data_IF_982408836696
#
_entry.id   IF_982408836696
#
_cell.length_a   1.000
_cell.length_b   1.000
_cell.length_c   1.000
_cell.angle_alpha   90.00
_cell.angle_beta   90.00
_cell.angle_gamma   90.00
#
_symmetry.space_group_name_H-M   'P 1'
#
loop_
_entity.id
_entity.type
_entity.pdbx_description
1 polymer ?
#
# COMPACT_ATOMS: atom_id res chain seq x y z
N UNK A 1 -48.43 -4.84 25.84
CA UNK A 1 -47.05 -4.85 25.21
C UNK A 1 -46.17 -6.02 26.34
N UNK A 2 -46.35 -6.07 26.91
CA UNK A 2 -45.52 -7.35 27.96
C UNK A 2 -45.85 -9.05 27.70
N UNK A 3 -46.68 -9.00 27.17
CA UNK A 3 -47.62 -10.77 26.89
C UNK A 3 -47.16 -10.90 25.55
N UNK A 4 -47.09 -9.76 24.63
CA UNK A 4 -46.71 -10.34 23.01
C UNK A 4 -45.49 -11.13 23.61
N UNK A 5 -44.12 -10.39 23.89
CA UNK A 5 -43.04 -10.22 23.87
C UNK A 5 -42.99 -11.68 24.59
N UNK A 6 -43.76 -12.43 25.31
CA UNK A 6 -43.35 -13.50 25.90
C UNK A 6 -44.22 -14.76 25.06
N UNK A 7 -44.71 -14.50 23.99
CA UNK A 7 -45.65 -15.46 23.32
C UNK A 7 -44.31 -15.22 22.15
N UNK A 8 -43.90 -14.64 21.74
CA UNK A 8 -42.70 -14.21 20.62
C UNK A 8 -41.64 -15.13 21.05
N UNK A 9 -41.05 -15.17 22.48
CA UNK A 9 -40.06 -15.74 22.93
C UNK A 9 -40.46 -17.37 23.16
N UNK A 10 -41.46 -17.89 23.62
CA UNK A 10 -41.87 -19.28 23.59
C UNK A 10 -42.14 -19.92 22.24
N UNK A 11 -42.42 -19.14 21.18
CA UNK A 11 -42.26 -19.57 19.28
C UNK A 11 -41.15 -19.88 19.06
N UNK A 12 -40.02 -18.47 19.34
CA UNK A 12 -38.83 -18.48 18.93
C UNK A 12 -37.87 -20.07 19.18
N UNK A 13 -38.29 -20.51 20.90
CA UNK A 13 -37.26 -21.49 21.94
C UNK A 13 -38.16 -22.68 20.83
N UNK A 14 -39.30 -22.68 20.94
CA UNK A 14 -39.76 -24.07 20.28
C UNK A 14 -39.64 -24.67 18.60
N UNK A 15 -39.29 -23.28 17.83
CA UNK A 15 -38.19 -23.95 16.72
C UNK A 15 -37.00 -23.84 16.69
N UNK A 16 -36.14 -23.36 17.69
CA UNK A 16 -34.95 -23.94 18.10
C UNK A 16 -34.93 -25.13 18.56
N UNK A 17 -35.36 -25.66 19.68
CA UNK A 17 -35.56 -27.56 19.61
C UNK A 17 -36.01 -28.30 18.46
N UNK A 18 -36.78 -27.92 17.88
CA UNK A 18 -37.79 -29.16 16.82
C UNK A 18 -36.10 -28.87 15.85
N UNK A 19 -35.40 -28.04 15.11
CA UNK A 19 -34.28 -28.42 14.57
C UNK A 19 -33.13 -29.17 14.92
N UNK A 20 -32.65 -29.74 16.28
CA UNK A 20 -32.02 -30.67 16.81
C UNK A 20 -32.12 -32.32 16.46
N UNK A 21 -33.26 -32.40 16.18
CA UNK A 21 -34.12 -33.92 15.82
C UNK A 21 -33.82 -34.50 14.44
N UNK A 22 -33.01 -33.86 13.83
CA UNK A 22 -33.09 -34.36 12.14
C UNK A 22 -31.56 -35.13 11.76
N UNK A 23 -30.86 -35.34 13.49
CA UNK A 23 -29.75 -36.18 12.66
C UNK A 23 -29.38 -37.60 12.60
N UNK A 24 -29.95 -38.01 11.64
CA UNK A 24 -29.77 -39.53 11.55
C UNK A 24 -28.66 -39.72 11.42
N UNK A 25 -28.45 -41.08 11.98
CA UNK A 25 -27.18 -41.55 12.21
C UNK A 25 -26.72 -41.76 10.86
N UNK A 26 -25.60 -41.20 10.62
CA UNK A 26 -24.46 -41.53 9.57
C UNK A 26 -23.65 -43.08 9.93
N UNK A 27 -23.81 -43.98 8.65
CA UNK A 27 -22.94 -45.44 9.24
C UNK A 27 -21.48 -44.81 9.29
N UNK A 28 -20.89 -44.94 9.79
CA UNK A 28 -19.58 -45.31 10.30
C UNK A 28 -18.49 -45.38 8.97
N UNK A 29 -17.71 -44.18 9.03
CA UNK A 29 -16.77 -44.27 7.66
C UNK A 29 -16.31 -46.02 7.88
N UNK A 30 -15.88 -46.77 6.67
CA UNK A 30 -14.96 -48.15 6.90
C UNK A 30 -13.42 -47.10 7.22
N UNK A 31 -12.84 -48.07 7.91
CA UNK A 31 -11.67 -47.47 8.01
C UNK A 31 -10.36 -47.66 6.57
N UNK A 32 -10.19 -46.61 6.58
CA UNK A 32 -9.29 -46.49 5.28
C UNK A 32 -8.05 -47.49 5.61
N UNK A 33 -7.51 -47.75 4.74
CA UNK A 33 -6.31 -48.87 4.49
C UNK A 33 -4.96 -48.26 4.60
N UNK A 34 -4.92 -48.60 5.93
CA UNK A 34 -3.16 -47.68 6.61
C UNK A 34 -2.57 -46.88 5.24
N UNK A 35 -1.84 -45.93 5.58
CA UNK A 35 -0.99 -45.27 4.39
C UNK A 35 0.44 -46.29 4.05
N UNK A 36 0.69 -46.22 3.13
CA UNK A 36 1.93 -46.88 2.77
C UNK A 36 3.07 -46.52 3.46
N UNK A 37 3.56 -46.99 4.78
CA UNK A 37 4.82 -46.29 5.95
C UNK A 37 6.33 -45.69 4.51
N UNK A 38 5.77 -45.27 3.38
CA UNK A 38 7.03 -44.96 2.54
C UNK A 38 6.80 -43.50 2.11
N UNK A 39 5.59 -42.95 1.87
CA UNK A 39 5.61 -41.42 1.37
C UNK A 39 5.85 -40.57 2.49
N UNK A 40 6.55 -39.90 3.38
CA UNK A 40 6.97 -39.22 4.02
C UNK A 40 7.31 -37.99 2.79
N UNK A 41 6.69 -37.62 1.97
CA UNK A 41 6.91 -36.66 1.29
C UNK A 41 5.71 -35.29 2.15
N UNK A 42 6.49 -34.73 3.15
CA UNK A 42 6.89 -33.60 4.01
C UNK A 42 5.98 -32.51 2.96
N UNK A 43 5.04 -32.31 2.22
CA UNK A 43 4.51 -31.28 1.22
C UNK A 43 3.62 -30.61 2.32
N UNK A 44 3.49 -29.75 2.66
CA UNK A 44 2.44 -29.21 2.61
C UNK A 44 1.03 -29.28 1.69
N UNK A 45 0.39 -29.95 1.95
CA UNK A 45 -0.80 -29.86 0.42
C UNK A 45 -1.66 -28.49 0.53
N UNK A 46 -1.43 -27.68 0.82
CA UNK A 46 -2.38 -26.60 0.60
C UNK A 46 -3.16 -26.80 -0.86
N UNK A 47 -4.43 -27.22 -0.80
CA UNK A 47 -4.85 -27.22 -2.27
C UNK A 47 -4.73 -26.23 -2.61
N UNK A 48 -4.32 -26.08 -4.33
CA UNK A 48 -4.09 -24.70 -4.99
C UNK A 48 -5.10 -24.22 -5.15
N UNK A 49 -5.19 -23.02 -4.75
CA UNK A 49 -6.41 -22.47 -5.50
C UNK A 49 -5.98 -22.24 -6.79
N UNK A 50 -7.35 -22.32 -7.96
CA UNK A 50 -7.57 -22.32 -9.53
C UNK A 50 -6.11 -21.07 -9.87
N UNK A 51 -5.49 -20.97 -10.48
CA UNK A 51 -4.55 -20.08 -10.79
C UNK A 51 -4.89 -20.05 -12.83
N UNK A 52 -5.20 -18.99 -12.77
CA UNK A 52 -6.01 -18.86 -14.14
C UNK A 52 -4.88 -17.68 -14.40
N UNK A 53 -4.54 -17.78 -16.22
CA UNK A 53 -3.91 -16.98 -16.73
C UNK A 53 -4.91 -15.75 -16.75
N UNK A 54 -4.05 -14.63 -16.91
CA UNK A 54 -4.78 -13.42 -17.44
C UNK A 54 -4.20 -12.23 -18.43
N UNK A 55 -4.70 -11.46 -19.00
CA UNK A 55 -4.21 -11.03 -20.35
C UNK A 55 -3.10 -9.77 -20.17
N UNK A 56 -3.41 -8.97 -18.71
CA UNK A 56 -2.57 -7.97 -18.81
C UNK A 56 -2.70 -7.61 -16.80
N UNK A 57 -2.39 -6.45 -16.10
CA UNK A 57 -2.28 -6.26 -15.10
C UNK A 57 -3.34 -5.51 -14.60
N UNK A 58 -4.84 -5.57 -15.38
CA UNK A 58 -6.08 -5.10 -14.69
C UNK A 58 -6.57 -6.15 -14.40
N UNK A 59 -6.52 -5.93 -12.94
CA UNK A 59 -7.23 -7.89 -12.29
C UNK A 59 -8.94 -6.97 -12.04
N UNK A 60 -9.96 -7.87 -11.62
CA UNK A 60 -11.12 -7.36 -11.38
C UNK A 60 -11.19 -6.66 -10.06
N UNK A 61 -10.64 -6.34 -9.09
CA UNK A 61 -10.79 -5.06 -7.73
C UNK A 61 -9.60 -4.63 -8.13
N UNK A 62 -8.39 -4.48 -8.78
CA UNK A 62 -7.24 -3.11 -8.86
C UNK A 62 -6.28 -3.96 -10.54
N UNK A 63 -5.79 -2.73 -10.70
CA UNK A 63 -4.93 -2.63 -11.44
C UNK A 63 -3.38 -2.62 -10.32
N UNK A 64 -2.14 -3.54 -10.78
CA UNK A 64 -0.99 -3.07 -10.59
C UNK A 64 -0.23 -2.38 -12.14
N UNK A 65 0.48 -1.78 -11.14
CA UNK A 65 1.52 -0.21 -11.56
C UNK A 65 2.92 -0.14 -10.89
N UNK A 66 3.86 0.36 -11.59
CA UNK A 66 5.24 0.24 -10.95
C UNK A 66 5.75 -0.64 -10.81
N UNK A 67 5.46 -1.90 -11.14
CA UNK A 67 6.59 -3.01 -11.20
C UNK A 67 7.69 -3.00 -12.21
N UNK A 68 9.01 -3.49 -11.91
CA UNK A 68 9.57 -4.16 -12.55
C UNK A 68 9.50 -4.13 -13.98
N UNK A 69 9.28 -3.52 -15.15
CA UNK A 69 9.78 -4.18 -16.54
C UNK A 69 10.40 -3.22 -17.53
N UNK A 70 11.94 -4.34 -17.55
CA UNK A 70 13.05 -3.46 -17.99
C UNK A 70 14.19 -5.32 -18.32
N UNK A 71 15.03 -4.77 -18.99
CA UNK A 71 16.06 -5.71 -19.46
C UNK A 71 16.60 -6.61 -18.14
N UNK A 72 16.23 -7.98 -18.33
CA UNK A 72 16.58 -9.10 -17.21
C UNK A 72 15.42 -9.14 -15.87
N UNK A 73 14.06 -8.16 -16.06
CA UNK A 73 13.15 -8.58 -15.29
C UNK A 73 12.12 -8.01 -15.77
N UNK A 74 11.73 -9.10 -16.98
CA UNK A 74 10.18 -9.00 -17.77
C UNK A 74 9.40 -9.79 -17.04
N UNK A 75 7.70 -9.51 -17.02
CA UNK A 75 7.17 -10.26 -17.08
C UNK A 75 6.96 -10.97 -17.76
N UNK A 76 6.68 -12.26 -17.45
CA UNK A 76 6.04 -13.52 -18.32
C UNK A 76 4.62 -14.17 -18.11
N UNK A 77 4.08 -13.51 -17.39
CA UNK A 77 2.91 -13.52 -17.45
C UNK A 77 1.90 -13.17 -16.52
N UNK A 78 0.91 -12.81 -16.27
CA UNK A 78 0.00 -12.62 -15.37
C UNK A 78 -0.89 -13.30 -15.33
N UNK A 79 -2.02 -13.48 -13.82
CA UNK A 79 -2.55 -14.91 -13.17
C UNK A 79 -3.52 -14.22 -12.49
N UNK A 80 -4.41 -14.65 -12.39
CA UNK A 80 -5.80 -14.68 -11.42
C UNK A 80 -5.83 -15.84 -9.96
N UNK A 81 -5.31 -15.68 -9.22
CA UNK A 81 -5.65 -16.83 -8.11
C UNK A 81 -6.74 -16.89 -7.46
N UNK A 82 -7.32 -17.48 -7.17
CA UNK A 82 -8.94 -17.83 -6.49
C UNK A 82 -9.87 -17.02 -6.79
N UNK A 83 -9.52 -15.84 -7.61
CA UNK A 83 -10.29 -14.50 -8.08
C UNK A 83 -9.90 -13.71 -7.30
N UNK A 84 -9.05 -13.23 -6.94
CA UNK A 84 -8.93 -12.16 -5.84
C UNK A 84 -7.58 -11.76 -6.02
N UNK A 85 -6.86 -12.36 -5.95
CA UNK A 85 -4.93 -12.16 -5.96
C UNK A 85 -4.56 -12.22 -7.00
N UNK A 86 -3.92 -11.44 -7.93
CA UNK A 86 -3.44 -10.97 -8.99
C UNK A 86 -1.91 -11.11 -8.71
N UNK A 87 -1.45 -11.89 -9.71
CA UNK A 87 0.21 -12.40 -9.47
C UNK A 87 0.62 -11.92 -11.13
N UNK A 88 2.06 -11.16 -10.86
CA UNK A 88 2.66 -11.09 -11.76
C UNK A 88 4.19 -11.83 -11.47
N UNK A 89 4.50 -13.03 -12.83
CA UNK A 89 4.99 -13.77 -13.08
C UNK A 89 6.53 -13.24 -13.41
N UNK A 90 7.84 -13.42 -13.41
CA UNK A 90 9.18 -13.04 -13.79
C UNK A 90 10.18 -14.45 -13.84
N UNK A 91 10.88 -14.69 -14.52
CA UNK A 91 11.69 -15.45 -14.82
C UNK A 91 12.36 -16.34 -13.10
N UNK A 92 12.39 -15.02 -12.67
CA UNK A 92 13.23 -15.33 -11.51
C UNK A 92 12.63 -14.66 -10.17
N UNK A 93 11.50 -14.16 -10.19
CA UNK A 93 10.46 -13.68 -8.96
C UNK A 93 8.91 -13.48 -8.71
N UNK A 94 8.34 -13.67 -8.42
CA UNK A 94 6.84 -13.73 -7.89
C UNK A 94 5.99 -13.10 -7.41
N UNK A 95 5.23 -11.81 -8.10
CA UNK A 95 4.67 -10.84 -7.10
C UNK A 95 3.10 -11.16 -7.26
N UNK A 96 2.64 -10.71 -5.82
CA UNK A 96 1.02 -11.28 -5.83
C UNK A 96 1.05 -9.86 -5.01
N UNK A 97 -0.37 -9.55 -5.05
CA UNK A 97 -1.39 -8.59 -4.61
C UNK A 97 -3.08 -9.00 -4.34
N UNK A 98 -2.99 -8.07 -3.40
CA UNK A 98 -4.85 -8.85 -3.00
C UNK A 98 -5.39 -7.51 -2.48
N UNK A 99 -6.64 -6.89 -2.60
CA UNK A 99 -6.79 -6.07 -1.76
C UNK A 99 -7.11 -6.37 -0.33
N UNK A 100 -6.46 -5.36 0.90
CA UNK A 100 -6.23 -5.68 2.51
C UNK A 100 -7.64 -6.44 3.01
N UNK A 101 -7.26 -7.67 3.84
CA UNK A 101 -8.04 -8.58 4.27
C UNK A 101 -7.99 -8.09 5.96
N UNK A 102 -7.47 -7.39 6.20
CA UNK A 102 -6.84 -6.66 7.58
C UNK A 102 -6.16 -6.95 8.57
N UNK A 103 -5.10 -8.95 8.11
CA UNK A 103 -4.34 -8.89 9.14
C UNK A 103 -3.02 -9.12 8.43
N UNK A 104 -2.82 -8.84 6.67
CA UNK A 104 -1.48 -9.14 6.01
C UNK A 104 -1.06 -9.81 5.95
N UNK A 105 -1.77 -10.64 5.05
CA UNK A 105 -1.80 -12.15 4.94
C UNK A 105 -0.54 -12.42 4.03
N UNK A 106 0.14 -13.59 4.35
CA UNK A 106 1.43 -13.80 3.29
C UNK A 106 0.49 -14.71 2.06
N UNK A 107 0.75 -13.87 0.45
CA UNK A 107 0.07 -14.03 -0.50
C UNK A 107 0.76 -15.10 -1.20
N UNK A 108 2.43 -15.26 -0.74
CA UNK A 108 3.56 -15.62 -1.22
C UNK A 108 2.92 -17.16 -2.01
N UNK A 109 2.70 -17.93 -0.98
CA UNK A 109 2.16 -19.52 -1.35
C UNK A 109 3.06 -20.21 -0.65
N UNK A 110 4.17 -19.97 -0.08
CA UNK A 110 5.68 -20.40 0.16
C UNK A 110 5.37 -20.15 1.45
N UNK A 111 5.26 -21.24 2.39
CA UNK A 111 5.86 -21.39 3.91
C UNK A 111 7.41 -22.26 4.27
N UNK A 112 8.21 -21.12 4.99
CA UNK A 112 9.66 -21.49 5.52
C UNK A 112 9.32 -21.18 7.05
N UNK A 113 9.21 -22.11 8.13
CA UNK A 113 8.89 -22.55 9.38
C UNK A 113 10.41 -21.55 10.26
N UNK A 114 11.39 -22.12 8.99
CA UNK A 114 12.62 -21.71 9.79
C UNK A 114 12.81 -20.61 8.93
N UNK A 115 12.52 -19.90 8.55
CA UNK A 115 13.20 -18.67 7.67
C UNK A 115 13.39 -17.68 8.71
N UNK A 116 14.74 -17.04 8.43
CA UNK A 116 15.44 -15.58 9.20
C UNK A 116 14.45 -14.29 8.75
N UNK A 117 13.84 -13.72 9.51
CA UNK A 117 13.39 -12.60 9.95
C UNK A 117 13.36 -11.37 9.94
N UNK A 118 13.28 -10.67 8.73
CA UNK A 118 13.90 -8.88 9.69
C UNK A 118 12.89 -7.76 8.99
N UNK A 119 13.50 -6.57 9.25
CA UNK A 119 12.82 -5.56 8.61
C UNK A 119 13.46 -4.72 7.27
N UNK A 120 12.38 -4.23 6.59
CA UNK A 120 13.66 -3.60 5.82
C UNK A 120 12.52 -1.83 5.82
N UNK A 121 13.01 -1.10 5.98
CA UNK A 121 12.07 0.50 5.91
C UNK A 121 12.35 0.81 4.29
N UNK A 122 11.51 0.88 3.52
CA UNK A 122 11.31 1.18 1.97
C UNK A 122 10.95 2.58 1.72
N UNK A 123 11.47 3.77 1.46
CA UNK A 123 10.76 5.10 0.43
C UNK A 123 9.82 4.65 -0.58
N UNK A 124 8.64 5.04 -0.21
CA UNK A 124 7.89 4.61 -1.60
C UNK A 124 7.32 5.81 -2.54
N UNK A 125 8.21 5.57 -3.96
CA UNK A 125 7.52 6.26 -5.58
C UNK A 125 6.69 7.46 -4.83
N UNK A 126 5.60 6.98 -4.57
CA UNK A 126 4.66 8.33 -4.31
C UNK A 126 4.55 8.91 -2.82
N UNK A 127 5.69 8.81 -2.24
CA UNK A 127 5.87 9.22 -0.87
C UNK A 127 5.39 8.72 0.56
N UNK A 128 6.11 8.33 1.91
CA UNK A 128 5.93 7.50 2.33
C UNK A 128 7.11 6.40 2.93
N UNK A 129 6.81 6.26 3.95
CA UNK A 129 8.00 5.07 4.05
C UNK A 129 6.84 3.43 4.43
N UNK A 130 7.19 2.70 3.76
CA UNK A 130 6.52 0.92 3.76
C UNK A 130 7.68 0.60 4.76
N UNK A 131 7.00 -0.57 5.68
CA UNK A 131 7.56 -1.66 6.13
C UNK A 131 7.27 -3.05 5.55
N UNK A 132 8.62 -3.69 4.96
CA UNK A 132 8.81 -4.60 4.66
C UNK A 132 9.45 -5.65 5.20
N UNK A 133 8.77 -6.64 5.87
CA UNK A 133 9.06 -8.22 6.23
C UNK A 133 9.86 -8.77 5.43
N UNK A 134 10.35 -9.33 5.77
CA UNK A 134 11.92 -10.18 4.74
C UNK A 134 11.75 -11.21 5.45
N UNK A 135 11.65 -12.13 4.78
CA UNK A 135 12.00 -13.94 4.92
C UNK A 135 12.78 -14.70 4.60
N UNK A 136 13.88 -14.90 4.61
CA UNK A 136 15.04 -15.18 4.03
C UNK A 136 15.33 -16.91 4.82
N UNK A 137 15.66 -17.77 3.52
CA UNK A 137 15.48 -19.20 3.73
C UNK A 137 16.41 -19.55 2.47
N UNK A 138 17.32 -20.55 2.50
CA UNK A 138 18.22 -21.22 1.58
C UNK A 138 17.43 -21.43 -0.22
N UNK A 139 16.48 -22.14 0.49
CA UNK A 139 15.55 -21.85 -0.85
C UNK A 139 14.74 -20.45 -1.49
N UNK A 140 15.07 -19.30 -0.88
CA UNK A 140 14.90 -17.91 -1.47
C UNK A 140 14.59 -17.36 -0.52
N UNK A 141 14.09 -15.83 -0.59
CA UNK A 141 13.54 -14.26 -0.15
C UNK A 141 11.50 -14.23 -0.07
N UNK A 142 11.09 -14.55 0.83
CA UNK A 142 9.96 -13.92 0.81
C UNK A 142 9.88 -12.50 0.99
N UNK A 143 9.27 -11.46 0.90
CA UNK A 143 9.13 -9.91 1.19
C UNK A 143 7.49 -9.97 1.30
N UNK A 144 6.86 -9.27 2.52
CA UNK A 144 5.47 -8.91 2.31
C UNK A 144 5.47 -7.28 2.70
N UNK A 145 4.49 -6.79 2.47
CA UNK A 145 4.16 -5.48 2.59
C UNK A 145 2.77 -5.01 2.73
N UNK A 146 2.30 -3.86 2.91
CA UNK A 146 1.14 -3.79 2.91
C UNK A 146 1.15 -2.15 1.99
N UNK A 147 0.31 -1.58 0.80
CA UNK A 147 0.36 0.07 0.63
C UNK A 147 0.54 0.98 1.73
N UNK A 148 1.08 1.58 1.18
CA UNK A 148 1.27 3.09 1.77
C UNK A 148 -0.52 3.36 2.58
N UNK A 149 -1.27 3.67 2.25
CA UNK A 149 -2.80 3.36 2.48
C UNK A 149 -2.85 2.72 3.75
N UNK A 150 -2.41 0.86 3.18
CA UNK A 150 -3.08 0.04 3.67
C UNK A 150 -4.13 -0.99 3.20
N UNK A 151 -4.41 -0.10 1.85
CA UNK A 151 -5.61 -1.15 1.18
C UNK A 151 -5.47 -2.22 0.35
N UNK A 152 -3.99 -2.56 0.40
CA UNK A 152 -3.46 -3.64 -0.54
C UNK A 152 -2.33 -4.35 0.58
N UNK A 153 -2.24 -5.90 0.44
CA UNK A 153 -1.23 -6.34 0.57
C UNK A 153 -0.38 -6.97 -0.39
N UNK A 154 0.76 -7.21 -0.55
CA UNK A 154 1.69 -7.47 -1.56
C UNK A 154 2.82 -8.68 -0.63
N UNK A 155 3.27 -9.88 -1.94
CA UNK A 155 4.20 -10.63 -1.40
C UNK A 155 4.74 -10.78 -2.56
N UNK A 156 6.28 -10.65 -2.29
CA UNK A 156 7.34 -11.33 -3.64
C UNK A 156 8.20 -12.34 -2.97
N UNK A 157 8.09 -13.41 -3.86
CA UNK A 157 8.95 -14.59 -4.02
C UNK A 157 10.10 -14.49 -5.05
N UNK A 158 11.58 -14.72 -4.53
CA UNK A 158 12.20 -14.46 -4.80
C UNK A 158 13.27 -16.31 -4.82
N UNK A 159 12.72 -17.07 -5.73
CA UNK A 159 13.37 -18.28 -5.89
C UNK A 159 14.99 -18.61 -5.50
N UNK A 160 15.37 -18.85 -4.95
CA UNK A 160 17.17 -19.04 -4.96
C UNK A 160 18.22 -17.94 -5.04
N UNK A 161 17.42 -16.93 -4.77
CA UNK A 161 18.02 -15.51 -4.35
C UNK A 161 17.91 -15.39 -2.47
N UNK A 162 19.01 -15.16 -2.30
CA UNK A 162 19.08 -14.72 -0.69
C UNK A 162 19.67 -13.31 -0.88
N UNK A 163 20.48 -12.95 0.70
CA UNK A 163 21.37 -11.75 0.96
C UNK A 163 21.08 -10.68 0.62
N UNK A 164 21.79 -9.65 0.11
CA UNK A 164 21.85 -8.91 -0.32
C UNK A 164 21.31 -8.01 -1.58
N UNK A 165 21.56 -9.09 -2.60
CA UNK A 165 20.95 -8.70 -3.71
C UNK A 165 19.31 -9.41 -3.72
N UNK A 166 18.88 -10.23 -3.23
CA UNK A 166 17.37 -10.41 -2.71
C UNK A 166 16.69 -9.39 -2.06
N UNK A 167 17.51 -8.76 -1.09
CA UNK A 167 17.34 -7.63 -0.30
C UNK A 167 17.07 -6.23 -1.10
N UNK A 168 18.12 -5.70 -2.48
CA UNK A 168 17.68 -4.94 -3.36
C UNK A 168 16.83 -5.41 -4.27
N UNK A 169 16.31 -6.45 -4.68
CA UNK A 169 15.75 -7.03 -5.45
C UNK A 169 14.16 -6.37 -4.98
N UNK A 170 13.81 -6.70 -3.40
CA UNK A 170 12.52 -6.44 -2.24
C UNK A 170 12.53 -4.97 -2.62
N UNK A 171 13.73 -4.28 -1.93
CA UNK A 171 13.50 -2.55 -2.16
C UNK A 171 12.83 -1.90 -3.05
N UNK A 172 13.87 -2.19 -4.96
CA UNK A 172 13.15 -2.08 -5.69
C UNK A 172 11.45 -2.23 -6.17
N UNK A 173 11.11 -3.67 -5.46
CA UNK A 173 9.54 -3.48 -5.78
C UNK A 173 8.98 -3.08 -5.17
N UNK A 174 9.13 -2.59 -3.59
CA UNK A 174 8.74 -2.10 -3.13
C UNK A 174 8.45 -0.61 -2.75
N UNK A 175 9.50 0.11 -3.33
CA UNK A 175 9.45 1.15 -3.68
C UNK A 175 8.86 1.63 -4.83
N UNK A 176 8.25 0.65 -5.84
CA UNK A 176 8.01 1.13 -7.33
C UNK A 176 6.44 1.16 -7.78
N UNK A 177 6.20 -0.64 -6.79
CA UNK A 177 4.47 -1.17 -7.06
C UNK A 177 4.01 -1.00 -6.11
N UNK A 178 2.18 -0.38 -6.88
CA UNK A 178 1.30 0.21 -6.13
C UNK A 178 -0.15 -0.56 -6.64
N UNK A 179 -1.17 -0.98 -6.21
CA UNK A 179 -2.43 -0.84 -6.41
C UNK A 179 -3.13 -0.20 -6.50
N UNK A 180 -4.23 0.21 -7.58
CA UNK A 180 -5.33 1.17 -7.73
C UNK A 180 -6.33 0.21 -8.11
N UNK A 181 -7.59 1.03 -7.12
CA UNK A 181 -8.84 0.27 -7.34
C UNK A 181 -9.30 0.54 -8.84
N UNK A 182 -10.55 -0.19 -9.36
CA UNK A 182 -11.30 0.13 -11.13
C UNK A 182 -12.14 1.22 -10.50
N UNK A 183 -11.58 2.54 -11.65
CA UNK A 183 -12.20 3.78 -12.00
C UNK A 183 -11.33 5.05 -11.11
N UNK A 184 -10.50 4.26 -10.33
CA UNK A 184 -9.40 5.46 -9.53
C UNK A 184 -8.62 5.78 -10.45
N UNK A 185 -8.12 7.27 -10.94
CA UNK A 185 -6.81 7.45 -12.21
C UNK A 185 -5.95 7.01 -11.43
N UNK A 186 -4.90 6.16 -12.28
CA UNK A 186 -3.70 5.32 -11.85
C UNK A 186 -2.99 6.89 -11.11
N UNK A 187 -2.21 6.60 -10.04
CA UNK A 187 -1.33 7.33 -9.25
C UNK A 187 -0.16 7.80 -10.65
N UNK A 188 -0.23 8.93 -11.28
CA UNK A 188 0.78 9.01 -11.81
C UNK A 188 1.54 9.60 -10.97
N UNK A 189 2.89 9.10 -10.41
CA UNK A 189 3.99 9.33 -9.19
C UNK A 189 4.06 10.46 -9.20
N UNK A 190 5.31 11.08 -8.95
CA UNK A 190 6.24 12.34 -9.29
C UNK A 190 6.52 12.88 -10.95
N UNK A 191 5.60 13.97 -10.51
CA UNK A 191 5.64 14.06 -12.56
C UNK A 191 5.85 15.67 -12.22
N UNK A 192 7.06 16.17 -12.97
CA UNK A 192 7.15 17.47 -12.87
C UNK A 192 6.36 18.44 -13.58
N UNK A 193 5.97 19.10 -12.31
CA UNK A 193 4.46 20.23 -12.27
C UNK A 193 5.14 21.23 -13.68
N UNK A 194 4.34 21.37 -14.26
CA UNK A 194 4.09 22.52 -15.31
C UNK A 194 3.81 24.10 -14.88
N UNK A 195 4.08 24.78 -15.80
CA UNK A 195 3.69 26.18 -15.06
C UNK A 195 2.57 26.26 -14.94
N UNK A 196 1.23 25.36 -15.60
CA UNK A 196 -0.37 26.03 -15.02
C UNK A 196 -0.36 25.30 -13.77
N UNK A 197 0.50 23.75 -13.15
CA UNK A 197 0.36 23.58 -12.28
C UNK A 197 0.66 24.18 -11.24
N UNK A 198 2.03 25.41 -11.47
CA UNK A 198 3.33 26.09 -10.76
C UNK A 198 1.51 27.19 -10.26
N UNK A 199 0.53 27.74 -11.35
CA UNK A 199 -0.22 28.74 -11.45
C UNK A 199 -1.08 28.37 -10.31
N UNK A 200 -1.62 27.20 -10.60
CA UNK A 200 -2.59 26.33 -9.39
C UNK A 200 -2.23 26.73 -8.17
N UNK A 201 -0.91 26.03 -7.79
CA UNK A 201 -0.26 25.78 -6.68
C UNK A 201 -0.25 27.51 -5.57
N UNK A 202 -0.03 28.84 -6.53
CA UNK A 202 0.13 29.89 -6.10
C UNK A 202 -1.18 30.26 -5.92
N UNK A 203 -2.25 29.82 -6.52
CA UNK A 203 -3.86 30.10 -6.31
C UNK A 203 -4.55 29.38 -5.13
N UNK A 204 -3.91 28.10 -4.77
CA UNK A 204 -4.51 27.34 -4.16
C UNK A 204 -3.76 27.65 -2.33
N UNK A 205 -2.43 28.28 -2.31
CA UNK A 205 -1.96 28.00 -1.50
C UNK A 205 -2.08 29.84 -0.45
N UNK A 206 -2.86 30.89 -1.81
CA UNK A 206 -3.04 32.40 -0.93
C UNK A 206 -4.64 32.62 -1.34
N UNK A 207 -5.39 31.57 -1.02
CA UNK A 207 -6.53 31.50 -1.04
C UNK A 207 -7.25 31.92 0.09
N UNK A 208 -6.82 31.46 1.06
CA UNK A 208 -7.18 32.09 2.06
C UNK A 208 -7.98 31.43 3.09
N UNK A 209 -8.86 29.97 2.38
CA UNK A 209 -9.77 29.10 3.00
C UNK A 209 -9.33 27.61 3.87
N UNK A 210 -7.54 27.91 3.81
CA UNK A 210 -7.31 26.80 5.03
C UNK A 210 -7.35 27.11 6.55
N UNK A 211 -8.22 26.25 7.10
CA UNK A 211 -9.08 26.52 8.50
C UNK A 211 -8.20 25.27 9.52
N UNK A 212 -7.78 24.09 9.24
CA UNK A 212 -6.90 23.60 9.54
C UNK A 212 -5.74 22.74 8.97
N UNK A 213 -4.90 22.52 9.27
CA UNK A 213 -3.18 21.92 8.83
C UNK A 213 -2.88 21.09 10.07
N UNK A 214 -2.64 19.44 9.15
CA UNK A 214 -1.92 18.71 9.78
C UNK A 214 -0.47 18.56 9.28
N UNK A 215 0.24 18.53 10.66
CA UNK A 215 1.77 17.93 10.01
C UNK A 215 2.72 16.32 10.40
N UNK A 216 3.28 15.95 9.56
CA UNK A 216 4.22 15.01 9.91
C UNK A 216 5.59 15.25 9.51
N UNK A 217 6.27 14.28 10.34
CA UNK A 217 7.72 14.55 9.17
C UNK A 217 7.98 12.60 9.74
N UNK A 218 9.45 12.74 9.36
CA UNK A 218 10.27 11.32 9.26
C UNK A 218 10.23 10.79 10.73
N UNK A 219 10.08 11.79 11.88
CA UNK A 219 10.34 11.13 13.51
C UNK A 219 8.96 10.33 13.98
N UNK A 220 7.78 10.91 13.44
CA UNK A 220 6.43 10.89 13.76
C UNK A 220 5.68 9.55 13.52
N UNK A 221 4.67 8.53 14.47
CA UNK A 221 4.46 7.85 13.76
C UNK A 221 2.82 7.90 12.91
N UNK A 222 2.60 9.31 13.73
CA UNK A 222 0.83 9.85 13.26
C UNK A 222 0.89 11.13 12.56
N UNK A 223 0.04 11.79 12.04
CA UNK A 223 0.22 13.23 11.88
C UNK A 223 -0.35 13.82 13.15
N UNK A 224 0.19 15.28 13.57
CA UNK A 224 -0.50 16.22 14.37
C UNK A 224 -0.88 17.31 13.88
N UNK A 225 -1.66 17.46 14.27
CA UNK A 225 -2.72 18.75 14.38
C UNK A 225 -1.76 19.96 14.43
N UNK A 226 -1.59 21.05 13.75
CA UNK A 226 -0.88 22.57 14.24
C UNK A 226 -1.72 23.90 14.91
N UNK A 227 -0.54 23.99 15.61
CA UNK A 227 -1.40 25.38 16.05
C UNK A 227 -1.63 26.43 15.02
N UNK A 228 -2.81 27.18 15.50
CA UNK A 228 -2.92 28.23 14.56
C UNK A 228 -1.86 28.95 14.17
N UNK A 229 -1.26 29.47 15.15
CA UNK A 229 0.10 30.44 14.75
C UNK A 229 1.38 29.34 14.23
N UNK A 230 1.69 28.37 14.67
CA UNK A 230 3.00 27.43 13.52
C UNK A 230 1.82 27.39 11.97
N UNK A 231 0.44 26.52 12.21
CA UNK A 231 -0.11 26.60 10.94
C UNK A 231 0.42 27.45 9.94
N UNK A 232 -0.23 29.05 10.15
CA UNK A 232 0.01 30.17 9.70
C UNK A 232 1.57 30.46 9.65
N UNK A 233 2.62 30.38 10.26
CA UNK A 233 4.17 30.62 9.58
C UNK A 233 4.22 29.52 8.84
N UNK A 234 4.45 28.33 8.68
CA UNK A 234 4.24 27.36 7.83
C UNK A 234 3.60 27.67 6.18
N UNK A 235 2.62 28.36 6.58
CA UNK A 235 1.78 28.28 4.98
C UNK A 235 2.17 29.63 4.47
N UNK A 236 2.42 30.46 5.15
CA UNK A 236 2.85 31.88 5.24
C UNK A 236 4.07 31.61 4.21
N UNK A 237 5.35 30.59 4.52
CA UNK A 237 6.85 30.23 4.08
C UNK A 237 6.19 29.53 2.31
N UNK A 238 5.64 29.10 2.60
CA UNK A 238 5.06 28.24 1.61
C UNK A 238 4.28 29.68 0.46
N UNK A 239 3.51 30.74 0.67
CA UNK A 239 2.72 30.93 0.04
C UNK A 239 4.58 32.28 -0.49
N UNK A 240 5.36 32.98 0.15
CA UNK A 240 6.10 33.06 -0.25
C UNK A 240 7.33 32.46 -1.07
N UNK A 241 7.33 31.91 -1.16
CA UNK A 241 8.37 30.72 -1.50
C UNK A 241 7.98 30.48 -2.80
N UNK A 242 6.43 30.47 -3.25
CA UNK A 242 5.05 29.97 -4.37
C UNK A 242 5.87 31.10 -5.93
N UNK A 243 6.67 32.37 -5.42
CA UNK A 243 7.28 32.82 -6.73
C UNK A 243 8.00 32.58 -7.37
N UNK A 244 9.36 31.96 -6.22
CA UNK A 244 10.56 31.32 -6.39
C UNK A 244 10.51 30.36 -6.77
N UNK A 245 9.48 29.55 -7.02
CA UNK A 245 9.29 28.18 -7.40
C UNK A 245 9.72 27.99 -9.23
N UNK A 246 10.13 26.95 -9.74
CA UNK A 246 10.25 26.85 -11.28
C UNK A 246 10.02 25.44 -11.38
N UNK A 247 9.56 25.13 -12.53
CA UNK A 247 9.79 24.13 -13.27
C UNK A 247 10.36 23.05 -13.67
N UNK A 248 10.84 21.81 -13.49
CA UNK A 248 12.02 21.08 -13.99
C UNK A 248 11.67 20.85 -15.50
N UNK A 249 12.25 20.79 -16.38
CA UNK A 249 12.40 20.30 -17.59
C UNK A 249 12.66 18.77 -17.37
N UNK A 250 13.25 18.54 -16.49
CA UNK A 250 13.22 16.64 -16.03
C UNK A 250 12.98 16.39 -14.42
N UNK A 251 12.21 15.13 -13.89
CA UNK A 251 12.26 15.05 -12.86
C UNK A 251 13.99 14.66 -12.26
N UNK A 252 14.65 15.50 -11.46
CA UNK A 252 15.87 15.02 -10.73
C UNK A 252 15.64 13.33 -10.19
N UNK A 253 16.54 12.78 -9.65
CA UNK A 253 16.58 11.47 -9.27
C UNK A 253 15.98 11.65 -7.67
N UNK A 254 15.05 11.36 -7.32
CA UNK A 254 14.51 11.13 -5.31
C UNK A 254 15.31 11.47 -4.45
N UNK A 255 15.29 12.68 -3.75
CA UNK A 255 16.10 12.79 -2.97
C UNK A 255 15.54 11.89 -1.62
N UNK A 256 16.81 10.89 -1.17
CA UNK A 256 16.21 10.04 0.06
C UNK A 256 16.20 11.08 1.06
N UNK A 257 15.19 11.37 2.33
CA UNK A 257 15.71 12.25 3.65
C UNK A 257 14.40 12.20 4.10
N UNK A 258 14.05 12.59 5.20
CA UNK A 258 13.17 12.84 6.20
C UNK A 258 12.59 14.12 5.33
N UNK A 259 11.34 14.50 5.23
CA UNK A 259 10.90 15.17 4.92
C UNK A 259 9.96 15.82 5.77
N UNK A 260 9.28 17.32 6.11
CA UNK A 260 7.87 17.96 7.20
C UNK A 260 7.22 17.34 5.37
N UNK A 261 6.03 17.04 5.70
CA UNK A 261 4.51 17.02 5.01
C UNK A 261 3.38 17.89 5.74
N UNK A 262 2.76 18.56 5.04
CA UNK A 262 1.94 19.44 5.66
C UNK A 262 0.70 18.72 4.62
N UNK A 263 -0.57 18.89 5.51
CA UNK A 263 -1.88 18.74 4.83
C UNK A 263 -2.80 19.61 5.36
N UNK A 264 -3.23 20.54 4.62
CA UNK A 264 -4.11 21.46 5.03
C UNK A 264 -5.46 21.13 4.15
N UNK A 265 -6.92 21.61 5.05
CA UNK A 265 -7.85 21.23 5.39
C UNK A 265 -8.80 22.58 4.94
N UNK A 266 -9.79 22.71 4.22
CA UNK A 266 -11.06 23.49 4.69
C UNK A 266 -11.51 23.09 5.92
N UNK A 267 -12.75 24.12 5.78
CA UNK A 267 -13.62 24.37 7.09
C UNK A 267 -14.78 23.14 6.90
N UNK A 268 -15.15 22.41 6.01
CA UNK A 268 -15.87 21.28 5.70
C UNK A 268 -14.88 19.90 6.07
N UNK A 269 -13.51 20.33 5.61
CA UNK A 269 -13.13 19.13 6.44
C UNK A 269 -12.32 18.21 4.79
N UNK A 270 -12.57 18.90 3.86
CA UNK A 270 -12.38 18.50 2.37
C UNK A 270 -10.67 18.98 2.47
N UNK A 271 -9.72 18.31 2.19
CA UNK A 271 -8.55 18.25 1.63
C UNK A 271 -8.18 19.37 0.34
N UNK A 272 -7.07 20.42 0.89
CA UNK A 272 -6.59 21.52 -0.13
C UNK A 272 -5.73 20.90 -0.86
N UNK A 273 -5.01 20.83 -0.40
CA UNK A 273 -3.73 20.06 -0.68
C UNK A 273 -2.51 19.58 0.36
N UNK A 274 -1.30 18.37 -0.22
CA UNK A 274 -0.86 18.18 0.55
C UNK A 274 0.92 18.49 0.06
N UNK A 275 1.46 18.96 0.96
CA UNK A 275 2.89 19.75 0.69
C UNK A 275 4.03 18.92 1.63
N UNK A 276 5.23 18.54 1.06
CA UNK A 276 6.45 17.88 1.05
C UNK A 276 7.78 18.64 0.69
N UNK A 277 8.47 19.20 1.37
CA UNK A 277 9.92 19.68 1.13
C UNK A 277 10.67 19.11 1.74
N UNK A 278 11.75 18.76 0.56
CA UNK A 278 12.95 17.92 0.98
C UNK A 278 14.24 18.65 -0.66
N UNK A 279 14.41 19.45 0.03
CA UNK A 279 15.09 20.69 -1.58
C UNK A 279 14.43 20.44 -2.84
N UNK A 280 13.51 20.02 -2.81
CA UNK A 280 12.25 20.52 -3.60
C UNK A 280 10.91 20.29 -2.97
N UNK A 281 9.91 20.76 -3.97
CA UNK A 281 8.21 21.02 -3.14
C UNK A 281 7.52 20.07 -3.66
N UNK A 282 7.24 19.24 -3.68
CA UNK A 282 5.63 17.70 -3.64
C UNK A 282 4.64 18.19 -3.56
N UNK A 283 4.37 18.63 -3.86
CA UNK A 283 2.53 19.31 -3.86
C UNK A 283 1.27 18.34 -4.66
N UNK A 284 0.42 17.90 -4.00
CA UNK A 284 -0.75 17.12 -4.00
C UNK A 284 -1.71 18.09 -3.49
N UNK A 285 -2.68 18.12 -5.05
CA UNK A 285 -4.22 18.77 -5.06
C UNK A 285 -4.78 18.18 -4.29
N UNK A 286 -5.84 18.35 -3.39
CA UNK A 286 -7.25 17.47 -2.96
C UNK A 286 -6.98 16.30 -2.96
N UNK A 287 -7.67 15.60 -3.21
CA UNK A 287 -7.28 13.57 -3.03
C UNK A 287 -7.18 13.42 -5.01
N UNK A 288 -6.32 14.31 -4.85
CA UNK A 288 -5.86 13.86 -6.52
C UNK A 288 -4.50 13.00 -6.23
N UNK A 289 -4.14 11.99 -6.78
CA UNK A 289 -3.33 10.86 -6.43
C UNK A 289 -1.72 11.37 -7.31
N UNK A 290 -1.99 12.50 -8.02
CA UNK A 290 -0.74 12.89 -8.86
C UNK A 290 0.34 13.93 -7.87
N UNK A 291 1.37 13.66 -7.57
CA UNK A 291 2.50 14.18 -7.19
C UNK A 291 3.38 15.52 -8.00
N UNK A 292 2.86 16.68 -7.69
CA UNK A 292 3.64 17.62 -8.77
C UNK A 292 5.09 17.68 -7.97
N UNK A 293 6.23 17.97 -8.71
CA UNK A 293 7.42 18.58 -8.80
C UNK A 293 7.65 19.63 -8.63
N UNK A 294 8.06 20.38 -7.89
CA UNK A 294 8.74 21.81 -8.14
C UNK A 294 10.04 22.03 -7.97
N UNK A 295 10.90 22.82 -8.75
CA UNK A 295 12.06 23.16 -8.17
C UNK A 295 11.97 23.94 -7.19
N UNK A 296 12.58 24.01 -6.31
CA UNK A 296 13.05 24.61 -4.69
C UNK A 296 14.12 25.42 -4.76
N UNK A 297 14.81 25.29 -5.66
CA UNK A 297 16.14 25.92 -5.17
C UNK A 297 16.35 27.08 -5.17
N UNK A 298 16.78 28.04 -4.02
CA UNK A 298 16.79 29.09 -3.25
C UNK A 298 15.63 30.01 -3.23
N UNK A 299 14.13 29.23 -2.94
CA UNK A 299 12.96 29.39 -2.59
C UNK A 299 13.00 29.94 -1.09
N UNK A 300 13.70 29.70 -0.51
CA UNK A 300 14.02 30.20 1.01
C UNK A 300 13.10 29.40 1.97
N UNK A 301 13.10 27.89 1.65
CA UNK A 301 12.36 26.80 2.01
C UNK A 301 13.54 26.20 3.48
N UNK A 302 14.69 26.28 2.99
CA UNK A 302 15.73 25.26 3.67
C UNK A 302 15.73 26.11 4.81
N UNK A 303 15.80 24.95 6.26
CA UNK A 303 16.09 25.35 7.61
C UNK A 303 15.06 25.93 8.17
N UNK A 304 14.11 26.17 7.40
CA UNK A 304 13.18 27.14 8.10
C UNK A 304 11.40 26.26 7.51
N UNK A 305 11.86 25.23 6.87
CA UNK A 305 10.09 24.18 6.65
C UNK A 305 10.56 23.16 7.74
N UNK A 306 10.52 23.33 9.01
CA UNK A 306 10.51 22.30 10.47
C UNK A 306 9.59 22.86 11.04
N UNK A 307 9.09 21.78 12.15
CA UNK A 307 8.23 21.65 13.13
C UNK A 307 8.82 22.01 14.25
N UNK A 308 10.46 22.64 14.52
CA UNK A 308 10.71 23.58 15.50
C UNK A 308 10.64 24.37 15.62
#
# INVERSE_FOLDING_TARGET
MKKLTRILALTLCCLLAAGLAACGETPAPTPDPDPDPGSAIGGNTQIPNPRVPYENDEFPDFKLAGYPDRDGMKPTGFYLIGGTIGEISYETATLRCAADTGEGEDLSGVYYPDAEESELSVGHSYGGIITVTVKEHSEGTVALWKSCAGDFDYSLWLPGQTGDAAKALVMEFAAGVYAVKPGVETPIGHVAGTEKDLARWREVIRAGNIAKVMAMDHTMTEPVELTPEKAGQLIGLLAESADRLTVYEKLPNPATGGALRLTAYDAEGNTLFTACYNGWLVVTFGNEMTNYVFNADDCGLDGKFTLD
#
